data_IF_628490426355
#
_entry.id   IF_628490426355
#
_cell.length_a   1.000
_cell.length_b   1.000
_cell.length_c   1.000
_cell.angle_alpha   90.00
_cell.angle_beta   90.00
_cell.angle_gamma   90.00
#
_symmetry.space_group_name_H-M   'P 1'
#
loop_
_entity.id
_entity.type
_entity.pdbx_description
1 polymer ?
#
# COMPACT_ATOMS: atom_id res chain seq x y z
N UNK A 1 -32.40 -9.25 -1.08
CA UNK A 1 -31.83 -8.30 -1.60
C UNK A 1 -30.91 -7.97 -1.98
N UNK A 2 -30.49 -7.41 -3.70
CA UNK A 2 -28.76 -6.66 -3.93
C UNK A 2 -27.72 -6.55 -3.03
N UNK A 3 -26.72 -7.06 -2.71
CA UNK A 3 -25.81 -6.87 -1.49
C UNK A 3 -24.68 -5.86 -2.64
N UNK A 4 -23.86 -5.02 -1.72
CA UNK A 4 -22.95 -3.70 -2.38
C UNK A 4 -21.75 -4.23 -2.27
N UNK A 5 -20.91 -4.31 -2.72
CA UNK A 5 -19.80 -4.22 -2.72
C UNK A 5 -18.62 -2.44 -2.48
N UNK A 6 -18.44 -2.37 -1.53
CA UNK A 6 -17.70 -0.77 -1.01
C UNK A 6 -15.76 -1.08 -1.51
N UNK A 7 -15.91 0.05 -2.26
CA UNK A 7 -14.33 -0.13 -2.43
C UNK A 7 -13.72 1.81 -2.02
N UNK A 8 -12.95 2.25 -1.16
CA UNK A 8 -12.60 2.88 -0.49
C UNK A 8 -11.39 2.67 -1.12
N UNK A 9 -10.86 4.50 -1.98
CA UNK A 9 -9.09 4.03 -1.78
C UNK A 9 -8.92 5.32 -0.96
N UNK A 10 -7.70 5.22 -0.74
CA UNK A 10 -6.67 6.37 0.39
C UNK A 10 -7.62 6.53 1.73
N UNK A 11 -8.16 5.40 2.53
CA UNK A 11 -9.33 5.76 3.11
C UNK A 11 -8.49 6.70 4.49
N UNK A 12 -7.43 6.94 4.90
CA UNK A 12 -6.44 7.57 5.90
C UNK A 12 -6.79 8.89 5.19
N UNK A 13 -6.96 9.49 3.54
CA UNK A 13 -6.58 10.22 2.99
C UNK A 13 -6.68 11.82 4.07
N UNK A 14 -7.96 11.90 4.71
CA UNK A 14 -8.02 13.26 5.90
C UNK A 14 -7.41 12.97 7.10
N UNK A 15 -6.94 11.75 7.27
CA UNK A 15 -6.40 11.60 8.79
C UNK A 15 -5.00 12.27 8.51
N UNK A 16 -4.60 11.77 7.77
CA UNK A 16 -2.95 11.95 7.09
C UNK A 16 -2.61 13.80 7.04
N UNK A 17 -3.79 14.18 6.47
CA UNK A 17 -4.03 15.82 5.79
C UNK A 17 -3.30 16.19 7.14
N UNK A 18 -2.59 17.12 7.54
CA UNK A 18 -2.59 17.73 8.57
C UNK A 18 -2.79 19.21 8.19
N UNK A 19 -3.67 19.36 7.39
CA UNK A 19 -4.89 21.08 7.37
C UNK A 19 -5.55 20.34 7.62
N UNK A 20 -6.77 19.21 7.84
CA UNK A 20 -7.43 18.35 8.18
C UNK A 20 -7.17 18.48 9.61
N UNK A 21 -8.27 19.08 10.72
CA UNK A 21 -9.01 19.97 12.25
C UNK A 21 -9.29 18.60 12.58
N UNK A 22 -9.16 17.97 14.29
CA UNK A 22 -9.20 16.65 14.53
C UNK A 22 -10.83 16.51 14.42
N UNK A 23 -11.45 17.41 15.10
CA UNK A 23 -13.11 17.19 14.66
C UNK A 23 -13.64 16.97 13.72
N UNK A 24 -13.34 16.90 12.11
CA UNK A 24 -13.39 16.41 11.02
C UNK A 24 -12.62 14.82 10.91
N UNK A 25 -11.46 14.86 11.67
CA UNK A 25 -10.90 13.69 11.19
C UNK A 25 -11.97 12.51 12.07
N UNK A 26 -12.56 13.10 13.66
CA UNK A 26 -13.15 12.31 14.40
C UNK A 26 -14.59 12.01 13.94
N UNK A 27 -14.91 13.03 12.84
CA UNK A 27 -16.68 12.67 12.41
C UNK A 27 -16.27 11.93 11.32
N UNK A 28 -15.15 11.63 10.71
CA UNK A 28 -14.72 10.80 9.46
C UNK A 28 -14.62 9.46 10.33
N UNK A 29 -13.68 9.37 11.16
CA UNK A 29 -13.79 8.08 11.60
C UNK A 29 -15.33 7.50 11.88
N UNK A 30 -16.07 8.16 12.68
CA UNK A 30 -17.64 8.18 13.17
C UNK A 30 -18.17 7.92 12.52
N UNK A 31 -18.05 8.23 10.54
CA UNK A 31 -19.22 7.96 9.75
C UNK A 31 -18.79 6.09 9.22
N UNK A 32 -17.17 6.34 9.35
CA UNK A 32 -16.92 4.28 8.68
C UNK A 32 -17.36 3.61 9.77
N UNK A 33 -17.61 4.32 10.75
CA UNK A 33 -17.87 2.74 12.24
C UNK A 33 -19.41 2.52 11.52
N UNK A 34 -19.88 3.17 10.96
CA UNK A 34 -21.58 3.53 11.34
C UNK A 34 -21.36 3.12 10.04
N UNK A 35 -21.06 2.98 9.15
CA UNK A 35 -20.86 2.06 7.96
C UNK A 35 -20.31 0.99 8.10
N UNK A 36 -19.83 0.36 9.08
CA UNK A 36 -19.10 -0.80 8.23
C UNK A 36 -19.70 -1.74 9.82
N UNK A 37 -19.31 -1.01 10.79
CA UNK A 37 -19.50 -1.59 12.53
C UNK A 37 -20.90 -2.42 12.78
N UNK A 38 -20.98 -3.24 13.77
CA UNK A 38 -22.27 -3.75 13.93
C UNK A 38 -23.25 -4.88 12.33
N UNK A 39 -24.35 -5.42 12.87
CA UNK A 39 -25.29 -6.40 12.50
C UNK A 39 -25.70 -5.63 11.25
N UNK A 40 -26.61 -4.05 10.89
CA UNK A 40 -26.99 -3.77 9.77
C UNK A 40 -26.35 -3.54 8.75
N UNK A 41 -24.63 -3.48 8.33
CA UNK A 41 -24.06 -2.97 7.66
C UNK A 41 -24.12 -4.57 6.61
N UNK A 42 -24.27 -5.76 7.52
CA UNK A 42 -24.92 -7.02 6.79
C UNK A 42 -25.58 -7.16 5.94
N UNK A 43 -26.68 -6.60 6.37
CA UNK A 43 -27.57 -6.59 5.34
C UNK A 43 -28.05 -6.12 3.77
N UNK A 44 -26.41 -5.29 4.09
CA UNK A 44 -26.75 -4.35 2.49
C UNK A 44 -24.89 -4.78 1.57
N UNK A 45 -24.13 -4.62 2.51
CA UNK A 45 -22.89 -5.13 2.44
C UNK A 45 -22.74 -6.65 2.25
N UNK A 46 -21.85 -6.93 0.73
CA UNK A 46 -21.41 -8.31 0.63
C UNK A 46 -19.74 -7.94 0.83
N UNK A 47 -19.26 -6.94 0.49
CA UNK A 47 -17.57 -7.16 0.74
C UNK A 47 -17.66 -5.31 1.13
N UNK A 48 -16.59 -4.79 1.86
CA UNK A 48 -15.82 -3.58 1.54
C UNK A 48 -14.02 -3.65 1.72
N UNK A 49 -13.36 -2.86 1.06
CA UNK A 49 -12.10 -3.15 0.72
C UNK A 49 -11.77 -1.57 0.65
N UNK A 50 -10.70 -1.51 1.20
CA UNK A 50 -10.04 -0.10 1.86
C UNK A 50 -8.63 -0.29 1.56
N UNK A 51 -8.10 0.84 0.77
CA UNK A 51 -6.75 1.00 0.98
C UNK A 51 -6.41 2.06 1.65
N UNK A 52 -5.07 2.30 1.90
CA UNK A 52 -4.38 3.28 2.82
C UNK A 52 -3.24 3.05 3.25
N UNK A 53 -2.97 3.89 3.79
CA UNK A 53 -0.96 3.92 4.55
C UNK A 53 -1.38 3.72 5.76
N UNK A 54 -2.31 4.11 6.67
CA UNK A 54 -2.20 4.02 7.84
C UNK A 54 -2.73 2.79 8.37
N UNK A 55 -2.32 1.70 9.37
CA UNK A 55 -3.11 0.80 9.62
C UNK A 55 -4.56 0.96 10.66
N UNK A 56 -5.39 0.60 10.12
CA UNK A 56 -6.87 0.76 10.10
C UNK A 56 -7.28 0.69 12.16
N UNK A 57 -6.35 -0.42 12.85
CA UNK A 57 -6.12 -0.66 14.01
C UNK A 57 -5.68 0.37 15.20
N UNK A 58 -4.81 0.63 14.93
CA UNK A 58 -3.99 2.06 15.32
C UNK A 58 -4.49 3.21 16.03
N UNK A 59 -5.10 3.62 15.42
CA UNK A 59 -6.48 5.35 15.54
C UNK A 59 -6.80 5.17 16.68
N UNK A 60 -6.36 5.71 17.71
CA UNK A 60 -6.59 6.48 19.14
C UNK A 60 -8.05 6.01 19.36
N UNK A 61 -8.40 4.96 19.35
CA UNK A 61 -9.78 4.75 19.46
C UNK A 61 -9.90 3.59 20.11
N UNK A 62 -10.53 2.69 21.75
CA UNK A 62 -10.06 1.76 21.78
C UNK A 62 -11.58 0.62 21.33
N UNK A 63 -12.27 1.29 19.87
CA UNK A 63 -13.53 0.78 19.66
C UNK A 63 -13.31 0.60 17.80
N UNK A 64 -11.79 0.54 17.15
CA UNK A 64 -11.13 1.01 16.00
C UNK A 64 -12.08 -0.36 15.05
N UNK A 65 -12.32 -0.33 13.44
CA UNK A 65 -12.81 -0.91 12.77
C UNK A 65 -12.15 -2.38 12.84
N UNK A 66 -12.06 -3.31 13.77
CA UNK A 66 -11.52 -4.60 14.27
C UNK A 66 -12.21 -5.78 13.21
N UNK A 67 -13.19 -4.93 12.80
CA UNK A 67 -14.02 -6.06 11.55
C UNK A 67 -13.49 -6.30 10.35
N UNK A 68 -12.74 -5.74 10.19
CA UNK A 68 -11.69 -5.59 8.90
C UNK A 68 -10.23 -6.47 9.03
N UNK A 69 -10.02 -7.53 8.52
CA UNK A 69 -8.66 -8.49 7.78
C UNK A 69 -7.70 -7.35 7.15
N UNK A 70 -6.30 -7.15 7.81
CA UNK A 70 -6.12 -6.21 7.68
C UNK A 70 -4.78 -6.91 6.71
N UNK A 71 -3.94 -6.34 5.59
CA UNK A 71 -2.96 -7.50 5.24
C UNK A 71 -2.06 -6.27 4.91
N UNK A 72 -0.91 -6.25 5.25
CA UNK A 72 0.24 -5.12 4.58
C UNK A 72 1.14 -6.12 3.95
N UNK A 73 2.51 -4.70 3.07
CA UNK A 73 3.29 -5.11 2.52
C UNK A 73 4.56 -6.42 3.49
N UNK A 74 4.15 -6.45 4.84
CA UNK A 74 5.05 -7.88 5.65
C UNK A 74 4.34 -8.94 5.82
N UNK A 75 2.91 -8.64 6.07
CA UNK A 75 1.83 -9.36 5.87
C UNK A 75 0.69 -9.82 4.75
N UNK A 76 1.07 -9.65 3.83
CA UNK A 76 0.18 -9.97 2.35
C UNK A 76 -0.81 -11.57 2.21
N UNK A 77 -0.30 -12.55 3.15
CA UNK A 77 -0.79 -13.48 3.21
C UNK A 77 -1.18 -14.01 1.44
N UNK A 78 -2.68 -14.61 1.06
CA UNK A 78 -3.25 -14.95 0.20
C UNK A 78 -2.92 -13.62 -1.03
N UNK A 79 -3.04 -12.37 -0.80
CA UNK A 79 -3.17 -11.35 -1.62
C UNK A 79 -1.10 -10.96 -2.54
N UNK A 80 -0.44 -11.51 -2.11
CA UNK A 80 0.79 -11.47 -2.78
C UNK A 80 0.62 -11.40 -4.04
N UNK A 81 -0.24 -12.60 -4.62
CA UNK A 81 0.32 -11.59 -6.30
C UNK A 81 -0.57 -11.12 -6.81
N UNK A 82 -1.24 -10.32 -5.87
CA UNK A 82 -2.18 -9.10 -6.59
C UNK A 82 -2.13 -7.95 -6.07
N UNK A 83 -0.63 -7.67 -5.09
CA UNK A 83 0.08 -6.55 -4.90
C UNK A 83 1.00 -5.80 -5.90
N UNK A 84 1.56 -6.52 -6.94
CA UNK A 84 1.96 -6.00 -8.45
C UNK A 84 1.77 -6.69 -9.25
N UNK A 85 2.65 -6.81 -10.61
CA UNK A 85 3.15 -8.12 -11.13
C UNK A 85 4.20 -9.23 -10.75
N UNK A 86 3.71 -9.73 -11.14
CA UNK A 86 4.29 -11.48 -10.63
C UNK A 86 5.40 -11.56 -11.72
N UNK A 87 6.34 -12.52 -11.55
CA UNK A 87 7.02 -12.50 -12.24
C UNK A 87 7.05 -13.38 -13.82
N UNK A 88 5.56 -14.17 -13.34
CA UNK A 88 5.46 -14.87 -14.97
C UNK A 88 4.56 -13.72 -16.11
N UNK A 89 3.63 -12.68 -15.10
CA UNK A 89 3.28 -11.27 -16.12
C UNK A 89 4.25 -10.88 -16.41
N UNK A 90 5.40 -10.37 -16.08
CA UNK A 90 6.41 -9.45 -16.72
C UNK A 90 7.15 -10.05 -17.88
N UNK A 91 7.36 -11.57 -17.33
CA UNK A 91 7.98 -12.42 -18.76
C UNK A 91 7.04 -12.14 -20.12
N UNK A 92 5.42 -12.43 -19.85
CA UNK A 92 4.26 -12.36 -20.83
C UNK A 92 5.00 -10.55 -21.37
N UNK A 93 4.99 -9.60 -20.66
CA UNK A 93 5.17 -8.21 -20.83
C UNK A 93 5.91 -8.07 -21.61
N UNK A 94 7.63 -8.25 -21.17
CA UNK A 94 8.78 -8.72 -22.15
C UNK A 94 8.79 -8.88 -23.48
N UNK A 95 8.26 -10.29 -23.38
CA UNK A 95 7.83 -10.97 -24.82
C UNK A 95 6.79 -9.95 -25.40
N UNK A 96 5.93 -9.68 -25.31
CA UNK A 96 4.86 -8.77 -26.11
C UNK A 96 5.27 -7.00 -26.34
N UNK A 97 6.41 -6.93 -25.64
CA UNK A 97 6.42 -5.59 -26.13
C UNK A 97 8.38 -5.80 -26.31
N UNK A 98 8.81 -6.62 -26.49
CA UNK A 98 10.25 -6.85 -27.06
C UNK A 98 11.35 -6.32 -26.39
N UNK A 99 11.08 -6.42 -24.91
CA UNK A 99 12.19 -6.17 -23.91
C UNK A 99 12.94 -6.85 -23.40
N UNK A 100 14.23 -6.65 -22.76
CA UNK A 100 14.90 -7.66 -22.35
C UNK A 100 14.38 -7.98 -20.83
N UNK A 101 14.26 -9.53 -20.91
CA UNK A 101 13.32 -9.33 -18.92
C UNK A 101 14.88 -9.44 -18.06
N UNK A 102 15.91 -10.18 -18.35
CA UNK A 102 17.03 -10.28 -17.38
C UNK A 102 17.15 -8.24 -16.81
N UNK A 103 17.03 -7.68 -18.27
CA UNK A 103 17.15 -6.03 -17.84
C UNK A 103 16.07 -5.71 -17.09
N UNK A 104 15.25 -5.83 -17.26
CA UNK A 104 13.62 -5.57 -16.23
C UNK A 104 14.18 -6.23 -14.81
N UNK A 105 14.55 -7.81 -14.67
CA UNK A 105 14.52 -7.27 -13.39
C UNK A 105 16.15 -6.86 -13.06
N UNK A 106 17.21 -6.79 -13.46
CA UNK A 106 17.76 -5.70 -12.50
C UNK A 106 17.35 -4.77 -12.30
N UNK A 107 16.89 -3.98 -12.85
CA UNK A 107 15.73 -2.39 -12.79
C UNK A 107 15.17 -2.69 -11.64
N UNK A 108 14.05 -3.66 -11.76
CA UNK A 108 12.77 -3.79 -11.29
C UNK A 108 12.21 -4.77 -10.03
N UNK A 109 12.72 -5.83 -10.23
CA UNK A 109 12.93 -6.67 -9.32
C UNK A 109 12.95 -6.33 -7.80
N UNK A 110 12.11 -5.87 -6.71
CA UNK A 110 11.96 -5.24 -5.95
C UNK A 110 11.13 -5.97 -4.56
N UNK A 111 10.49 -6.66 -4.74
CA UNK A 111 9.46 -7.17 -3.50
C UNK A 111 9.49 -8.73 -4.07
N UNK A 112 10.00 -9.59 -2.20
CA UNK A 112 9.45 -10.49 -1.85
C UNK A 112 8.86 -10.57 -1.16
N UNK A 113 7.06 -11.14 -1.39
CA UNK A 113 6.26 -10.83 -0.72
C UNK A 113 5.44 -12.55 -0.33
N UNK A 114 6.32 -12.80 1.04
CA UNK A 114 6.49 -14.27 1.15
C UNK A 114 7.21 -15.00 -0.19
N UNK A 115 6.01 -16.05 -0.67
CA UNK A 115 6.98 -16.72 -1.52
C UNK A 115 7.13 -16.60 -3.12
N UNK A 116 6.33 -15.04 -3.43
CA UNK A 116 5.61 -14.46 -4.45
C UNK A 116 6.73 -13.21 -4.86
N UNK A 117 7.15 -13.12 -5.99
CA UNK A 117 8.14 -12.56 -6.51
C UNK A 117 7.28 -11.40 -7.39
N UNK A 118 7.01 -9.88 -7.16
CA UNK A 118 6.36 -8.99 -7.31
C UNK A 118 6.89 -7.86 -7.56
N UNK A 119 6.86 -7.31 -8.84
CA UNK A 119 7.22 -5.80 -9.61
C UNK A 119 6.26 -5.25 -9.43
N UNK A 120 6.91 -3.24 -9.10
CA UNK A 120 6.25 -2.45 -9.40
C UNK A 120 5.31 -1.72 -10.11
N UNK A 121 4.03 -1.63 -10.17
CA UNK A 121 3.26 -1.96 -11.47
C UNK A 121 3.70 -0.19 -12.38
N UNK A 122 3.93 0.09 -11.66
CA UNK A 122 3.91 1.91 -12.96
C UNK A 122 5.84 1.73 -13.19
N UNK A 123 6.57 0.79 -12.57
CA UNK A 123 8.12 0.94 -13.17
C UNK A 123 8.06 -0.14 -14.54
N UNK A 124 6.96 -1.37 -14.33
CA UNK A 124 7.11 -2.12 -15.41
C UNK A 124 6.34 -1.66 -16.25
N UNK A 125 5.19 -1.13 -16.40
CA UNK A 125 4.68 -0.34 -17.49
C UNK A 125 5.34 0.71 -18.16
N UNK A 126 6.05 1.86 -17.35
CA UNK A 126 6.76 3.06 -17.88
C UNK A 126 7.51 2.03 -18.62
N UNK A 127 8.63 1.36 -18.41
CA UNK A 127 9.48 0.03 -19.32
C UNK A 127 8.86 -0.24 -20.42
N UNK A 128 7.76 -1.07 -20.52
CA UNK A 128 7.21 -1.42 -21.59
C UNK A 128 6.78 -0.46 -22.51
N UNK A 129 6.40 0.50 -22.22
CA UNK A 129 6.15 1.92 -23.41
C UNK A 129 6.98 2.73 -24.04
N UNK A 130 7.87 2.71 -22.90
CA UNK A 130 9.11 3.80 -23.21
C UNK A 130 10.04 3.47 -23.53
N UNK A 131 10.13 2.01 -23.92
CA UNK A 131 11.48 0.99 -24.03
C UNK A 131 12.74 1.69 -23.26
N UNK A 132 12.60 2.07 -22.51
CA UNK A 132 14.22 2.95 -21.39
C UNK A 132 13.75 2.05 -19.90
N UNK A 133 15.02 1.99 -19.57
CA UNK A 133 15.57 2.06 -17.72
C UNK A 133 15.98 2.52 -17.31
N UNK A 134 15.08 3.54 -15.95
CA UNK A 134 14.92 4.22 -15.01
C UNK A 134 14.29 4.21 -14.13
N UNK A 135 14.59 5.09 -13.13
CA UNK A 135 13.98 5.53 -11.65
C UNK A 135 12.62 5.35 -11.98
N UNK A 136 11.23 5.09 -12.50
CA UNK A 136 10.26 5.22 -12.41
C UNK A 136 9.47 5.14 -11.09
N UNK A 137 9.93 4.61 -10.08
CA UNK A 137 9.25 4.91 -9.24
C UNK A 137 9.32 5.89 -8.07
N UNK A 138 10.70 6.55 -8.65
CA UNK A 138 11.03 8.01 -7.88
C UNK A 138 10.19 9.19 -8.54
N UNK A 139 9.47 8.91 -9.53
CA UNK A 139 8.76 10.21 -10.10
C UNK A 139 7.24 10.04 -9.31
N UNK A 140 6.51 8.90 -8.73
CA UNK A 140 5.30 8.93 -8.25
C UNK A 140 5.58 9.27 -6.90
N UNK A 141 6.44 8.94 -6.12
CA UNK A 141 7.05 8.81 -4.72
C UNK A 141 6.77 10.57 -4.41
N UNK A 142 5.64 10.81 -4.15
CA UNK A 142 5.51 12.19 -3.01
C UNK A 142 6.58 11.68 -1.79
N UNK A 143 7.22 12.69 -1.66
CA UNK A 143 8.08 13.00 -0.72
C UNK A 143 7.37 13.53 0.34
N UNK A 144 6.65 14.41 0.01
CA UNK A 144 5.65 14.95 1.25
C UNK A 144 5.14 14.01 2.48
N UNK A 145 4.48 12.48 1.36
CA UNK A 145 3.10 12.33 2.34
C UNK A 145 4.18 11.10 3.59
N UNK A 146 6.21 11.06 3.11
CA UNK A 146 6.59 9.97 3.88
C UNK A 146 7.67 10.85 4.50
N UNK A 147 8.25 12.47 4.23
CA UNK A 147 9.10 13.11 5.36
C UNK A 147 8.65 13.57 6.17
N UNK A 148 7.21 13.85 6.74
CA UNK A 148 6.98 14.21 8.17
C UNK A 148 7.14 12.72 9.01
N UNK A 149 6.73 11.71 8.53
CA UNK A 149 7.11 10.54 9.23
C UNK A 149 8.36 10.03 9.85
N UNK A 150 9.55 10.37 8.18
CA UNK A 150 11.19 10.31 8.99
C UNK A 150 11.28 11.42 9.84
N UNK A 151 10.60 12.77 9.79
CA UNK A 151 11.02 13.52 10.64
C UNK A 151 10.93 13.50 12.12
N UNK A 152 9.77 12.49 12.06
CA UNK A 152 9.17 12.76 13.46
C UNK A 152 9.70 11.36 14.06
N UNK A 153 10.82 11.37 13.25
CA UNK A 153 11.07 9.60 13.77
C UNK A 153 9.98 8.72 14.24
N UNK A 154 9.23 8.18 13.63
CA UNK A 154 8.19 7.34 14.43
C UNK A 154 8.72 5.78 14.09
N UNK A 155 8.64 5.18 15.63
CA UNK A 155 9.03 4.22 15.94
C UNK A 155 10.53 3.60 15.34
N UNK A 156 11.33 4.82 15.52
CA UNK A 156 13.09 4.73 15.08
C UNK A 156 13.08 4.38 13.94
N UNK A 157 11.65 5.34 12.86
CA UNK A 157 12.08 4.71 11.40
C UNK A 157 13.43 5.87 10.41
N UNK A 158 13.24 6.99 11.24
CA UNK A 158 14.82 7.77 10.58
C UNK A 158 16.29 7.00 10.86
N UNK A 159 16.32 6.44 12.12
CA UNK A 159 17.43 5.58 12.39
C UNK A 159 17.56 4.47 11.83
N UNK A 160 16.39 3.77 11.29
CA UNK A 160 16.40 2.47 10.77
C UNK A 160 16.49 2.74 8.94
N UNK A 161 16.26 4.17 8.60
CA UNK A 161 16.88 4.73 7.01
C UNK A 161 18.32 4.79 7.22
N UNK A 162 18.87 5.31 8.42
CA UNK A 162 20.41 5.81 8.27
C UNK A 162 21.17 4.42 7.99
N UNK A 163 20.42 3.62 8.70
CA UNK A 163 20.95 2.42 8.64
C UNK A 163 20.84 1.40 7.41
N UNK A 164 20.11 1.73 6.72
CA UNK A 164 19.65 0.97 5.25
C UNK A 164 20.40 2.08 4.02
N UNK A 165 20.66 2.88 4.64
CA UNK A 165 21.99 3.80 3.55
C UNK A 165 23.25 3.47 4.03
N UNK A 166 23.43 2.88 4.91
CA UNK A 166 25.13 2.94 5.59
C UNK A 166 25.19 1.22 4.92
N UNK A 167 23.79 0.57 4.61
CA UNK A 167 24.00 -1.04 4.00
C UNK A 167 23.93 -1.93 4.79
N UNK A 168 23.37 -1.69 6.30
CA UNK A 168 23.41 -2.49 7.19
C UNK A 168 21.28 -2.83 7.19
N UNK A 169 21.23 -4.51 7.31
CA UNK A 169 20.43 -5.29 7.26
C UNK A 169 19.04 -4.56 8.58
N UNK A 170 18.10 -3.94 8.28
CA UNK A 170 17.05 -3.78 9.25
C UNK A 170 15.76 -4.21 9.36
N UNK A 171 15.84 -5.20 10.43
CA UNK A 171 14.84 -6.04 10.66
C UNK A 171 13.41 -5.23 11.26
N UNK A 172 12.44 -5.09 10.20
CA UNK A 172 11.06 -4.87 10.57
C UNK A 172 10.38 -5.51 11.14
N UNK A 173 9.30 -5.35 12.03
CA UNK A 173 8.42 -6.39 12.74
C UNK A 173 7.40 -5.72 12.65
#
# INVERSE_FOLDING_TARGET
GQKFIIIIDEWDALIRNPATNSQVQDSYITFLRSMFKGTEPTKYILLAYLTGILPLRKEKSQSGLNNFDEFTMLSVSRLSPYMGFTEVEVKKLTEKYHQNFSEVKIWYDGYLLKDTRVYNPRAIVSAMLYGDFKNYWAETASSDAIMPLISMNYDGLQFAIIEIISGAAVKVD
#
